data_IF_960105385810
#
_entry.id   IF_960105385810
#
_cell.length_a   1.000
_cell.length_b   1.000
_cell.length_c   1.000
_cell.angle_alpha   90.00
_cell.angle_beta   90.00
_cell.angle_gamma   90.00
#
_symmetry.space_group_name_H-M   'P 1'
#
loop_
_entity.id
_entity.type
_entity.pdbx_description
1 polymer ?
#
# COMPACT_ATOMS: atom_id res chain seq x y z
N UNK A 1 -19.08 -0.32 -0.12
CA UNK A 1 -19.80 -1.76 0.72
C UNK A 1 -19.50 -1.23 1.69
N UNK A 2 -21.16 -1.36 2.28
CA UNK A 2 -21.67 -1.58 3.97
C UNK A 2 -21.78 -2.78 4.18
N UNK A 3 -20.61 -3.16 4.50
CA UNK A 3 -20.87 -4.72 5.40
C UNK A 3 -21.00 -3.32 6.86
N UNK A 4 -22.42 -4.01 7.95
CA UNK A 4 -22.35 -3.00 9.36
C UNK A 4 -21.33 -3.73 10.35
N UNK A 5 -20.99 -2.35 10.01
CA UNK A 5 -19.50 -2.52 11.54
C UNK A 5 -18.46 -3.24 10.82
N UNK A 6 -17.96 -3.33 9.78
CA UNK A 6 -16.34 -3.61 10.02
C UNK A 6 -15.61 -2.98 8.41
N UNK A 7 -14.91 -2.22 8.94
CA UNK A 7 -14.14 -1.35 7.78
C UNK A 7 -12.70 -2.28 7.76
N UNK A 8 -12.67 -3.04 6.59
CA UNK A 8 -11.57 -3.64 5.76
C UNK A 8 -10.39 -2.92 5.43
N UNK A 9 -9.01 -2.48 5.96
CA UNK A 9 -8.12 -2.04 5.16
C UNK A 9 -7.52 -3.40 4.32
N UNK A 10 -7.85 -2.96 2.99
CA UNK A 10 -6.92 -4.09 2.08
C UNK A 10 -6.77 -5.46 2.58
N UNK A 11 -8.27 -6.09 1.66
CA UNK A 11 -8.65 -7.39 1.50
C UNK A 11 -8.92 -7.91 -0.02
N UNK A 12 -8.11 -9.25 -0.18
CA UNK A 12 -8.49 -9.69 -1.46
C UNK A 12 -9.81 -10.71 -1.14
N UNK A 13 -11.17 -10.28 -2.04
CA UNK A 13 -11.69 -11.17 -1.58
C UNK A 13 -12.18 -12.34 -2.35
N UNK A 14 -12.23 -13.83 -2.50
CA UNK A 14 -12.74 -14.97 -2.72
C UNK A 14 -14.25 -15.09 -3.17
N UNK A 15 -14.73 -15.04 -4.31
CA UNK A 15 -16.37 -15.20 -4.53
C UNK A 15 -16.32 -16.09 -5.28
N UNK A 16 -16.91 -17.51 -5.25
CA UNK A 16 -17.26 -18.61 -5.70
C UNK A 16 -18.05 -18.03 -6.83
N UNK A 17 -17.55 -18.60 -8.38
CA UNK A 17 -18.24 -18.33 -9.39
C UNK A 17 -19.22 -19.53 -9.45
N UNK A 18 -20.52 -18.64 -9.39
CA UNK A 18 -21.77 -19.91 -9.33
C UNK A 18 -22.01 -19.77 -10.67
N UNK A 19 -21.72 -20.93 -11.19
CA UNK A 19 -22.11 -20.71 -13.20
C UNK A 19 -23.79 -21.19 -13.26
N UNK A 20 -24.26 -19.51 -13.11
CA UNK A 20 -25.31 -19.15 -13.43
C UNK A 20 -25.62 -18.18 -14.47
N UNK A 21 -26.31 -18.70 -15.75
CA UNK A 21 -25.89 -17.44 -16.92
C UNK A 21 -26.54 -16.25 -16.95
N UNK A 22 -27.28 -15.74 -15.65
CA UNK A 22 -28.02 -14.59 -15.59
C UNK A 22 -28.00 -13.93 -14.55
N UNK A 23 -27.72 -13.18 -14.05
CA UNK A 23 -27.86 -12.50 -12.20
C UNK A 23 -29.19 -11.90 -12.90
N UNK A 24 -29.63 -12.02 -12.11
CA UNK A 24 -31.22 -10.45 -11.86
C UNK A 24 -30.95 -9.06 -11.40
N UNK A 25 -30.68 -8.02 -12.06
CA UNK A 25 -30.81 -6.70 -12.01
C UNK A 25 -30.44 -6.43 -10.38
N UNK A 26 -30.98 -6.87 -9.27
CA UNK A 26 -31.56 -6.63 -8.43
C UNK A 26 -30.44 -7.33 -6.93
N UNK A 27 -29.82 -8.38 -7.36
CA UNK A 27 -29.03 -8.42 -6.26
C UNK A 27 -28.27 -7.86 -5.13
N UNK A 28 -28.92 -7.48 -4.08
CA UNK A 28 -28.07 -7.00 -2.91
C UNK A 28 -27.59 -8.04 -2.55
N UNK A 29 -26.04 -8.08 -2.54
CA UNK A 29 -25.63 -9.06 -1.95
C UNK A 29 -25.33 -8.77 -0.36
N UNK A 30 -25.77 -9.40 0.50
CA UNK A 30 -26.10 -9.64 1.88
C UNK A 30 -24.61 -10.48 1.90
N UNK A 31 -23.79 -10.01 2.47
CA UNK A 31 -22.04 -10.36 3.11
C UNK A 31 -22.76 -10.71 4.39
N UNK A 32 -22.93 -12.23 4.55
CA UNK A 32 -22.57 -12.58 5.84
C UNK A 32 -21.45 -13.28 6.42
N UNK A 33 -20.67 -12.50 7.44
CA UNK A 33 -19.26 -13.52 7.11
C UNK A 33 -19.86 -14.79 8.41
N UNK A 34 -19.94 -15.93 7.87
CA UNK A 34 -19.97 -16.69 8.41
C UNK A 34 -18.70 -17.48 9.58
N UNK A 35 -18.90 -16.91 10.71
CA UNK A 35 -17.92 -17.93 11.55
C UNK A 35 -17.60 -19.56 11.07
N UNK A 36 -16.91 -19.81 11.09
CA UNK A 36 -16.12 -21.34 10.80
C UNK A 36 -16.56 -22.04 11.79
N UNK A 37 -17.37 -23.02 11.58
CA UNK A 37 -18.22 -24.12 12.27
C UNK A 37 -16.59 -25.02 13.50
N UNK A 38 -16.32 -24.16 14.21
CA UNK A 38 -14.92 -25.31 15.08
C UNK A 38 -14.95 -24.87 15.99
N UNK A 39 -15.03 -25.41 17.31
CA UNK A 39 -14.49 -25.31 18.93
C UNK A 39 -12.90 -25.45 18.50
N UNK A 40 -12.31 -24.40 18.28
CA UNK A 40 -11.26 -24.06 18.88
C UNK A 40 -11.11 -22.92 18.64
N UNK A 41 -10.96 -22.16 19.60
CA UNK A 41 -10.54 -20.74 20.37
C UNK A 41 -9.23 -20.09 18.92
N UNK A 42 -8.22 -20.46 18.68
CA UNK A 42 -6.81 -20.25 17.43
C UNK A 42 -7.29 -19.93 16.32
N UNK A 43 -8.71 -19.96 16.04
CA UNK A 43 -9.12 -18.94 14.98
C UNK A 43 -9.41 -18.53 14.73
N UNK A 44 -8.85 -16.79 15.85
CA UNK A 44 -8.57 -15.50 15.92
C UNK A 44 -8.69 -14.66 14.27
N UNK A 45 -7.89 -15.12 13.40
CA UNK A 45 -8.14 -14.20 12.28
C UNK A 45 -8.84 -15.31 11.29
N UNK A 46 -9.46 -14.27 10.81
CA UNK A 46 -10.76 -14.54 9.40
C UNK A 46 -9.91 -14.39 8.46
N UNK A 47 -8.79 -15.00 8.50
CA UNK A 47 -7.78 -14.80 6.61
C UNK A 47 -7.56 -15.97 5.96
N UNK A 48 -7.98 -16.01 5.40
CA UNK A 48 -7.82 -17.04 4.45
C UNK A 48 -6.48 -17.62 3.60
N UNK A 49 -5.85 -16.64 3.75
CA UNK A 49 -4.11 -16.53 3.36
C UNK A 49 -3.61 -17.12 4.87
N UNK A 50 -3.86 -17.76 5.60
CA UNK A 50 -3.81 -18.16 7.00
C UNK A 50 -4.00 -19.45 6.86
N UNK A 51 -4.51 -20.03 6.17
CA UNK A 51 -4.89 -21.09 6.36
C UNK A 51 -3.54 -22.37 5.49
N UNK A 52 -3.39 -23.30 6.61
CA UNK A 52 -1.91 -24.27 5.62
C UNK A 52 -2.61 -24.68 4.50
N UNK A 53 -0.90 -24.97 4.07
CA UNK A 53 -1.87 -25.50 2.34
C UNK A 53 -2.67 -27.12 1.99
N UNK A 54 -3.23 -27.88 3.23
CA UNK A 54 -3.80 -28.75 3.42
C UNK A 54 -4.92 -28.85 3.60
N UNK A 55 -5.37 -27.49 4.16
CA UNK A 55 -6.69 -27.08 4.27
C UNK A 55 -7.52 -26.33 3.09
N UNK A 56 -6.09 -25.85 2.26
CA UNK A 56 -6.85 -25.26 1.10
C UNK A 56 -6.64 -26.06 0.44
N UNK A 57 -6.47 -27.11 0.40
CA UNK A 57 -6.13 -28.22 -0.31
C UNK A 57 -7.65 -29.02 -0.37
N UNK A 58 -8.03 -29.39 1.03
CA UNK A 58 -9.30 -29.78 1.15
C UNK A 58 -10.40 -28.85 0.96
N UNK A 59 -10.92 -27.51 1.18
CA UNK A 59 -11.71 -26.76 0.39
C UNK A 59 -11.76 -26.74 -1.07
N UNK A 60 -10.91 -27.09 -1.52
CA UNK A 60 -11.22 -27.27 -2.79
C UNK A 60 -11.69 -28.75 -3.25
N UNK A 61 -11.63 -29.90 -2.46
CA UNK A 61 -12.47 -30.96 -2.62
C UNK A 61 -13.81 -30.22 -2.12
N UNK A 62 -14.16 -29.87 -1.16
CA UNK A 62 -15.47 -29.21 -0.66
C UNK A 62 -16.21 -28.58 -1.85
N UNK A 63 -15.54 -27.40 -2.41
CA UNK A 63 -15.96 -26.56 -3.57
C UNK A 63 -16.19 -27.18 -4.60
N UNK A 64 -15.46 -29.27 -5.30
CA UNK A 64 -15.65 -29.23 -6.47
C UNK A 64 -16.90 -30.35 -5.78
N UNK A 65 -16.91 -31.31 -5.17
CA UNK A 65 -17.89 -32.45 -4.80
C UNK A 65 -19.41 -32.14 -4.12
N UNK A 66 -19.37 -30.99 -3.44
CA UNK A 66 -20.04 -30.42 -2.95
C UNK A 66 -20.40 -31.55 -1.45
N UNK A 67 -19.05 -31.81 -1.16
CA UNK A 67 -19.62 -32.74 -0.27
C UNK A 67 -17.64 -32.87 0.68
N UNK A 68 -18.05 -32.32 2.19
CA UNK A 68 -16.74 -32.60 3.26
C UNK A 68 -16.64 -34.16 3.21
N UNK A 69 -15.72 -34.53 3.38
CA UNK A 69 -14.86 -35.68 3.61
C UNK A 69 -14.27 -35.96 4.90
N UNK A 70 -14.27 -36.80 5.66
CA UNK A 70 -13.64 -37.00 6.55
C UNK A 70 -12.77 -38.61 6.91
N UNK A 71 -11.78 -38.93 7.37
CA UNK A 71 -10.75 -39.51 7.43
C UNK A 71 -10.54 -39.67 8.97
N UNK A 72 -10.21 -40.96 9.59
CA UNK A 72 -10.15 -41.44 10.96
C UNK A 72 -9.78 -42.72 10.79
N UNK A 73 -8.52 -42.90 11.45
CA UNK A 73 -8.03 -44.29 11.61
C UNK A 73 -8.24 -45.53 12.48
N UNK A 74 -9.44 -44.53 13.09
CA UNK A 74 -10.59 -45.75 13.67
C UNK A 74 -11.68 -46.13 13.24
N UNK A 75 -11.69 -45.53 12.13
CA UNK A 75 -12.92 -45.77 11.35
C UNK A 75 -13.23 -46.98 10.74
N UNK A 76 -13.95 -47.99 10.85
CA UNK A 76 -14.26 -50.05 10.51
C UNK A 76 -15.45 -49.60 10.00
N UNK A 77 -15.62 -49.62 8.89
CA UNK A 77 -17.20 -49.90 7.99
C UNK A 77 -17.86 -50.95 7.95
N UNK A 78 -17.04 -51.86 8.17
CA UNK A 78 -18.30 -53.26 8.65
C UNK A 78 -18.25 -53.83 10.47
N UNK A 79 -18.08 -52.72 11.10
CA UNK A 79 -18.56 -52.58 12.58
C UNK A 79 -19.67 -52.28 13.26
N UNK A 80 -20.23 -53.79 13.60
CA UNK A 80 -21.71 -53.51 13.54
C UNK A 80 -22.25 -52.56 14.69
N UNK A 81 -21.29 -52.12 15.69
CA UNK A 81 -21.66 -51.04 16.66
C UNK A 81 -21.48 -49.56 15.83
N UNK A 82 -21.10 -49.38 15.01
CA UNK A 82 -21.05 -48.15 14.35
C UNK A 82 -22.38 -47.54 13.72
N UNK A 83 -23.33 -46.31 14.14
CA UNK A 83 -24.41 -46.36 13.71
C UNK A 83 -24.40 -45.98 11.97
N UNK A 84 -25.26 -46.33 11.32
CA UNK A 84 -25.61 -46.41 9.76
C UNK A 84 -25.28 -44.86 9.61
N UNK A 85 -25.57 -44.03 9.93
CA UNK A 85 -25.60 -42.11 9.58
C UNK A 85 -23.83 -42.39 9.73
N UNK A 86 -22.89 -42.61 10.61
CA UNK A 86 -21.97 -42.46 10.96
C UNK A 86 -21.13 -43.19 9.90
N UNK A 87 -21.64 -44.58 8.91
CA UNK A 87 -20.85 -45.20 8.04
C UNK A 87 -21.19 -44.18 7.15
N UNK A 88 -22.51 -43.97 6.72
CA UNK A 88 -22.47 -43.24 5.46
C UNK A 88 -21.89 -41.94 5.80
N UNK A 89 -21.45 -40.64 6.37
CA UNK A 89 -20.87 -39.76 7.25
C UNK A 89 -19.53 -40.12 6.46
N UNK A 90 -18.97 -41.33 6.84
CA UNK A 90 -17.33 -41.50 6.12
C UNK A 90 -17.65 -42.30 4.96
N UNK A 91 -18.50 -42.32 4.42
CA UNK A 91 -18.45 -43.24 3.20
C UNK A 91 -18.30 -42.57 2.40
N UNK A 92 -19.64 -41.53 1.93
CA UNK A 92 -20.46 -40.29 1.06
C UNK A 92 -20.05 -39.18 1.41
N UNK A 93 -19.13 -38.94 2.69
CA UNK A 93 -19.37 -37.32 2.84
C UNK A 93 -20.44 -36.71 3.26
N UNK A 94 -20.28 -35.56 4.36
CA UNK A 94 -21.12 -34.58 4.57
C UNK A 94 -21.54 -33.72 3.23
N UNK A 95 -22.57 -33.55 3.54
CA UNK A 95 -23.21 -32.68 1.87
C UNK A 95 -22.57 -31.45 2.37
N UNK A 96 -22.24 -30.72 1.57
CA UNK A 96 -21.54 -29.27 1.75
C UNK A 96 -21.74 -27.93 0.38
N UNK A 97 -22.99 -27.87 0.26
CA UNK A 97 -23.21 -26.86 -0.52
C UNK A 97 -23.21 -25.54 -0.13
N UNK A 98 -22.25 -24.88 -0.36
CA UNK A 98 -22.20 -23.30 0.18
C UNK A 98 -21.42 -22.09 -0.36
N UNK A 99 -21.44 -21.35 -0.94
CA UNK A 99 -20.72 -19.78 -1.23
C UNK A 99 -19.36 -19.34 -0.29
N UNK A 100 -18.34 -19.71 -0.86
CA UNK A 100 -17.12 -19.59 -0.05
C UNK A 100 -17.15 -17.97 -0.37
N UNK A 101 -16.85 -17.13 1.06
CA UNK A 101 -16.04 -15.84 0.52
C UNK A 101 -14.60 -15.74 1.53
N UNK A 102 -14.05 -15.38 0.87
CA UNK A 102 -12.73 -15.47 1.50
C UNK A 102 -12.14 -13.73 1.92
N UNK A 103 -11.44 -13.25 2.49
CA UNK A 103 -10.80 -12.14 2.61
C UNK A 103 -9.46 -12.18 3.13
N UNK A 104 -8.76 -11.34 2.82
CA UNK A 104 -6.89 -12.05 3.27
C UNK A 104 -6.27 -10.39 2.93
N UNK A 105 -5.24 -10.05 3.92
CA UNK A 105 -4.43 -9.00 3.58
C UNK A 105 -2.93 -9.65 2.76
N UNK A 106 -2.63 -10.42 2.45
CA UNK A 106 -1.75 -10.91 2.17
C UNK A 106 -1.90 -11.07 0.42
N UNK A 107 -0.76 -10.74 -0.43
CA UNK A 107 -0.53 -11.30 -1.51
C UNK A 107 -1.41 -11.72 -2.39
N UNK A 108 -1.82 -11.99 -3.44
CA UNK A 108 -2.26 -13.54 -4.07
C UNK A 108 -1.23 -14.35 -3.84
N UNK A 109 -0.18 -14.34 -4.01
CA UNK A 109 0.91 -14.99 -4.12
C UNK A 109 0.93 -16.03 -3.10
N UNK A 110 0.68 -15.57 -1.84
CA UNK A 110 0.21 -16.48 -0.52
C UNK A 110 -0.87 -17.79 -1.01
N UNK A 111 -1.80 -17.19 -1.88
CA UNK A 111 -2.97 -18.52 -1.88
C UNK A 111 -2.78 -19.35 -2.71
N UNK A 112 -3.36 -20.66 -2.71
CA UNK A 112 -3.24 -21.76 -3.48
C UNK A 112 -4.06 -21.48 -5.04
N UNK A 113 -2.88 -21.47 -6.03
CA UNK A 113 -3.79 -21.26 -7.67
C UNK A 113 -4.96 -21.52 -7.73
N UNK A 114 -4.87 -22.97 -7.51
CA UNK A 114 -5.89 -23.85 -7.40
C UNK A 114 -7.42 -23.06 -6.87
N UNK A 115 -7.60 -22.78 -5.87
CA UNK A 115 -8.53 -21.74 -5.00
C UNK A 115 -8.79 -20.55 -5.70
N UNK A 116 -7.58 -19.71 -5.96
CA UNK A 116 -7.89 -18.45 -6.87
C UNK A 116 -8.71 -18.77 -7.88
N UNK A 117 -8.40 -19.34 -8.71
CA UNK A 117 -9.11 -19.88 -10.19
C UNK A 117 -10.50 -20.32 -10.27
N UNK A 118 -10.99 -20.79 -9.01
CA UNK A 118 -11.94 -21.09 -8.94
C UNK A 118 -13.09 -19.97 -8.19
N UNK A 119 -12.33 -18.83 -7.88
CA UNK A 119 -12.79 -17.29 -7.69
C UNK A 119 -12.93 -16.23 -8.34
N UNK A 120 -13.94 -15.67 -7.64
CA UNK A 120 -13.62 -13.65 -8.44
C UNK A 120 -12.90 -13.22 -7.62
N UNK A 121 -11.99 -12.87 -7.76
CA UNK A 121 -11.11 -11.57 -6.94
C UNK A 121 -11.71 -10.24 -6.87
N UNK A 122 -11.76 -10.01 -5.85
CA UNK A 122 -12.07 -8.58 -5.91
C UNK A 122 -10.78 -7.81 -4.76
N UNK A 123 -10.24 -6.76 -5.41
CA UNK A 123 -9.11 -5.55 -4.50
C UNK A 123 -10.01 -4.52 -4.12
N UNK A 124 -9.24 -4.06 -3.02
CA UNK A 124 -10.33 -3.23 -2.61
C UNK A 124 -8.64 -2.19 -2.23
N UNK A 125 -9.12 -1.41 -2.26
CA UNK A 125 -8.06 -0.04 -2.72
C UNK A 125 -8.00 0.71 -1.06
N UNK A 126 -6.85 1.19 -0.80
CA UNK A 126 -6.50 1.45 0.59
C UNK A 126 -6.96 2.90 0.56
N UNK A 127 -7.40 2.68 2.00
CA UNK A 127 -8.14 4.05 2.68
C UNK A 127 -7.74 5.49 2.19
N UNK A 128 -7.76 6.42 1.55
CA UNK A 128 -7.49 7.97 1.90
C UNK A 128 -7.74 8.24 3.21
N UNK A 129 -7.37 9.96 2.98
CA UNK A 129 -6.98 10.86 4.23
C UNK A 129 -9.22 11.38 4.41
N UNK A 130 -9.45 11.16 3.21
CA UNK A 130 -11.04 11.52 3.07
C UNK A 130 -11.83 10.56 3.76
N UNK A 131 -11.13 9.53 3.43
CA UNK A 131 -11.93 8.22 3.79
C UNK A 131 -11.90 8.05 5.30
N UNK A 132 -10.52 8.52 5.94
CA UNK A 132 -10.63 8.23 7.22
C UNK A 132 -11.04 8.85 7.87
N UNK A 133 -11.16 10.69 7.99
CA UNK A 133 -12.00 11.72 8.00
C UNK A 133 -13.25 11.63 8.65
N UNK A 134 -14.16 10.75 6.96
CA UNK A 134 -15.47 9.94 7.30
C UNK A 134 -16.38 9.11 8.13
N UNK A 135 -15.15 8.02 8.75
CA UNK A 135 -14.72 7.19 9.34
C UNK A 135 -14.90 7.51 10.78
N UNK A 136 -14.18 8.50 11.45
CA UNK A 136 -14.08 9.54 12.27
C UNK A 136 -15.32 10.38 12.42
N UNK A 137 -15.85 11.11 11.62
CA UNK A 137 -16.80 11.94 11.62
C UNK A 137 -18.25 11.01 12.25
N UNK A 138 -18.32 9.60 11.16
CA UNK A 138 -19.46 8.52 11.54
C UNK A 138 -18.96 8.47 13.02
N UNK A 139 -17.87 7.56 13.41
CA UNK A 139 -17.82 7.50 14.95
C UNK A 139 -17.91 8.05 16.11
N UNK A 140 -17.71 9.50 16.03
CA UNK A 140 -18.07 10.65 16.86
C UNK A 140 -19.34 10.37 17.02
N UNK A 141 -20.40 10.76 16.02
CA UNK A 141 -21.50 10.27 15.61
C UNK A 141 -21.68 9.85 16.61
N UNK A 142 -21.73 8.47 16.66
CA UNK A 142 -22.24 7.11 17.16
C UNK A 142 -21.48 7.21 18.96
N UNK A 143 -20.59 8.40 19.30
CA UNK A 143 -20.51 8.49 20.76
C UNK A 143 -20.89 9.32 20.95
N UNK A 144 -22.10 9.99 20.12
CA UNK A 144 -22.73 11.11 20.38
C UNK A 144 -21.54 12.58 21.04
N UNK A 145 -20.67 12.67 20.13
CA UNK A 145 -19.69 13.54 20.64
C UNK A 145 -19.52 14.50 19.52
N UNK A 146 -19.12 15.59 19.76
CA UNK A 146 -19.05 16.79 18.94
C UNK A 146 -16.94 16.44 18.46
N UNK A 147 -16.87 17.08 17.66
CA UNK A 147 -15.52 17.69 17.12
C UNK A 147 -15.17 18.66 16.80
N UNK A 148 -14.02 19.19 17.25
CA UNK A 148 -13.75 20.53 16.60
C UNK A 148 -13.21 20.67 15.19
N UNK A 149 -13.35 21.68 14.56
CA UNK A 149 -13.27 20.95 12.94
C UNK A 149 -12.21 20.63 12.24
N UNK A 150 -11.02 20.38 13.09
CA UNK A 150 -9.50 20.13 12.30
C UNK A 150 -9.32 18.70 12.80
N UNK A 151 -9.98 17.83 14.12
CA UNK A 151 -9.86 16.70 14.79
C UNK A 151 -9.69 15.64 13.36
N UNK A 152 -10.85 15.50 12.79
CA UNK A 152 -10.78 14.14 11.63
C UNK A 152 -9.89 14.55 10.93
N UNK A 153 -9.43 15.82 10.46
CA UNK A 153 -8.37 15.84 9.52
C UNK A 153 -7.06 15.41 10.28
N UNK A 154 -6.46 15.99 11.22
CA UNK A 154 -5.85 15.88 12.21
C UNK A 154 -5.49 13.84 12.44
N UNK A 155 -6.46 13.10 12.75
CA UNK A 155 -6.25 11.82 12.65
C UNK A 155 -5.70 11.02 11.69
N UNK A 156 -6.40 11.54 10.55
CA UNK A 156 -6.52 11.43 8.70
C UNK A 156 -4.65 11.27 8.65
N UNK A 157 -3.53 12.28 9.40
CA UNK A 157 -2.77 12.57 9.12
C UNK A 157 -1.67 11.40 10.26
N UNK A 158 -2.35 10.46 10.65
CA UNK A 158 -1.31 9.60 11.98
C UNK A 158 -1.88 8.23 11.44
N UNK A 159 -2.86 8.04 10.59
CA UNK A 159 -3.42 6.77 10.07
C UNK A 159 -3.84 6.84 8.40
N UNK A 160 -3.81 5.64 7.81
CA UNK A 160 -4.59 5.58 7.26
C UNK A 160 -5.59 3.85 7.30
N UNK A 161 -5.34 3.25 8.40
CA UNK A 161 -6.16 2.14 9.09
C UNK A 161 -7.71 2.87 9.86
N UNK A 162 -8.57 2.18 9.26
CA UNK A 162 -10.14 2.74 10.00
C UNK A 162 -10.02 2.43 10.97
N UNK A 163 -9.32 0.77 11.32
CA UNK A 163 -9.63 0.73 13.20
C UNK A 163 -8.55 1.27 14.08
N UNK A 164 -7.14 1.63 13.37
CA UNK A 164 -6.54 2.55 14.02
C UNK A 164 -7.34 4.22 14.30
N UNK A 165 -7.68 4.54 12.83
CA UNK A 165 -8.64 6.10 13.71
C UNK A 165 -9.37 5.84 14.62
N UNK A 166 -10.30 4.96 14.96
CA UNK A 166 -11.35 4.69 15.68
C UNK A 166 -10.46 4.96 16.92
N UNK A 167 -9.31 3.70 17.20
CA UNK A 167 -9.13 3.82 18.45
C UNK A 167 -8.13 5.16 18.83
N UNK A 168 -7.32 5.91 18.42
CA UNK A 168 -7.33 7.38 18.40
C UNK A 168 -8.45 8.12 18.50
N UNK A 169 -9.72 8.33 18.17
CA UNK A 169 -10.44 8.82 18.56
C UNK A 169 -11.18 7.99 19.63
N UNK A 170 -11.46 7.24 20.25
CA UNK A 170 -11.70 6.55 21.33
C UNK A 170 -10.70 6.96 22.61
N UNK A 171 -9.50 7.23 22.58
CA UNK A 171 -8.50 7.58 23.28
C UNK A 171 -8.52 8.99 23.53
N UNK A 172 -8.99 9.79 22.37
CA UNK A 172 -9.66 11.09 22.75
C UNK A 172 -10.43 11.44 23.12
N UNK A 173 -11.54 10.82 23.14
CA UNK A 173 -12.82 11.00 23.62
C UNK A 173 -12.26 10.44 25.04
N UNK A 174 -11.61 9.77 25.49
CA UNK A 174 -11.48 9.39 26.96
C UNK A 174 -10.93 10.49 27.38
N UNK A 175 -9.83 11.27 27.10
CA UNK A 175 -8.67 12.26 27.32
C UNK A 175 -10.42 13.86 27.76
N UNK A 176 -11.09 13.65 26.61
CA UNK A 176 -11.81 15.05 26.85
C UNK A 176 -13.09 14.56 27.52
N UNK A 177 -13.45 13.10 27.97
CA UNK A 177 -14.20 13.13 28.99
C UNK A 177 -14.01 13.26 30.62
N UNK A 178 -12.41 12.84 31.08
CA UNK A 178 -11.45 13.51 31.68
C UNK A 178 -11.10 14.99 31.98
N UNK A 179 -11.22 15.90 31.01
CA UNK A 179 -10.77 17.03 30.96
C UNK A 179 -12.38 17.94 31.07
N UNK A 180 -13.37 17.38 30.83
CA UNK A 180 -14.82 17.65 30.91
C UNK A 180 -15.54 17.35 32.38
N UNK A 181 -14.53 16.97 33.30
CA UNK A 181 -15.25 16.56 34.54
C UNK A 181 -16.15 15.41 34.49
N UNK A 182 -16.39 14.49 33.31
CA UNK A 182 -16.89 13.69 33.46
C UNK A 182 -18.53 13.74 32.76
N UNK A 183 -18.62 14.73 32.36
CA UNK A 183 -19.51 15.26 31.69
C UNK A 183 -20.36 14.56 30.34
N UNK A 184 -21.16 13.97 30.48
CA UNK A 184 -21.69 12.66 29.48
C UNK A 184 -22.34 13.49 28.11
N UNK A 185 -23.02 14.53 28.67
CA UNK A 185 -24.23 15.19 27.61
C UNK A 185 -23.66 15.90 26.99
N UNK A 186 -22.46 16.34 26.76
CA UNK A 186 -21.91 17.65 26.00
C UNK A 186 -19.89 17.57 25.38
N UNK A 187 -19.89 16.31 25.50
CA UNK A 187 -18.16 16.04 25.12
C UNK A 187 -17.81 16.66 23.72
N UNK A 188 -16.99 17.39 23.66
CA UNK A 188 -16.15 18.30 22.68
C UNK A 188 -14.63 17.86 22.18
N UNK A 189 -14.39 16.79 21.71
CA UNK A 189 -13.09 16.34 21.43
C UNK A 189 -12.22 17.32 20.71
N UNK A 190 -11.02 17.95 21.00
CA UNK A 190 -10.24 19.23 21.12
C UNK A 190 -9.18 18.59 19.78
N UNK A 191 -8.25 19.31 19.59
CA UNK A 191 -7.27 18.95 18.53
C UNK A 191 -5.97 18.26 19.49
N UNK A 192 -6.07 18.96 21.06
CA UNK A 192 -5.36 18.98 21.96
C UNK A 192 -5.40 17.72 22.59
N UNK A 193 -6.62 16.95 22.49
CA UNK A 193 -6.64 15.72 23.07
C UNK A 193 -6.01 14.37 21.77
N UNK A 194 -6.11 15.17 20.75
CA UNK A 194 -5.28 13.84 19.84
C UNK A 194 -4.21 14.16 19.30
N UNK A 195 -3.73 15.62 20.30
CA UNK A 195 -1.87 15.72 20.23
C UNK A 195 -1.85 15.17 21.46
N UNK A 196 -2.17 15.00 22.23
CA UNK A 196 -2.16 14.13 23.87
C UNK A 196 -2.13 12.68 23.72
N UNK A 197 -2.65 12.20 22.77
CA UNK A 197 -2.99 10.77 22.40
C UNK A 197 -1.62 10.45 21.96
N UNK A 198 -1.26 11.40 20.52
CA UNK A 198 -0.38 11.17 19.98
C UNK A 198 1.33 11.07 20.31
N UNK A 199 1.20 11.65 21.25
CA UNK A 199 2.51 11.96 21.97
C UNK A 199 2.38 10.43 22.94
N UNK A 200 1.39 10.68 23.98
CA UNK A 200 1.39 9.23 24.67
C UNK A 200 1.75 7.95 23.97
N UNK A 201 0.95 7.50 22.67
CA UNK A 201 0.75 6.87 22.16
C UNK A 201 2.13 6.49 20.95
N UNK A 202 3.00 7.76 21.07
CA UNK A 202 4.34 7.68 20.36
C UNK A 202 3.76 7.15 18.68
N UNK A 203 2.74 7.91 18.56
CA UNK A 203 2.44 8.27 17.18
C UNK A 203 3.64 8.99 16.50
N UNK A 204 3.26 8.59 15.07
CA UNK A 204 4.39 9.75 13.81
C UNK A 204 3.06 9.85 12.86
N UNK A 205 3.46 10.97 12.70
CA UNK A 205 2.33 11.60 11.69
C UNK A 205 2.56 10.40 10.25
N UNK A 206 1.70 10.10 9.84
CA UNK A 206 1.86 9.06 8.44
C UNK A 206 2.33 10.03 6.78
N UNK A 207 1.64 11.34 7.21
CA UNK A 207 1.24 11.96 5.86
C UNK A 207 2.15 13.52 6.27
N UNK A 208 3.52 13.46 6.12
CA UNK A 208 4.39 15.15 6.05
C UNK A 208 4.37 15.26 4.76
N UNK A 209 3.57 16.66 4.52
CA UNK A 209 3.79 17.11 3.48
C UNK A 209 5.23 17.70 3.07
N UNK A 210 5.54 17.04 1.93
CA UNK A 210 6.92 17.05 1.35
C UNK A 210 7.13 17.84 0.44
N UNK A 211 5.98 18.55 -0.45
CA UNK A 211 6.31 19.27 -1.76
C UNK A 211 6.23 20.71 -1.39
N UNK A 212 7.10 21.29 -1.77
CA UNK A 212 7.43 22.75 -1.88
C UNK A 212 7.60 23.71 -2.61
N UNK A 213 7.11 24.97 -3.05
CA UNK A 213 7.46 25.91 -4.11
C UNK A 213 9.04 26.47 -4.29
N UNK A 214 9.49 26.32 -3.30
CA UNK A 214 10.92 26.31 -3.82
C UNK A 214 11.83 25.18 -4.20
N UNK A 215 11.79 25.45 -5.29
CA UNK A 215 13.14 24.90 -5.97
C UNK A 215 13.96 24.57 -5.64
N UNK A 216 15.17 23.03 -6.00
CA UNK A 216 16.39 22.83 -4.85
C UNK A 216 17.48 22.14 -6.15
N UNK A 217 18.49 22.15 -5.96
CA UNK A 217 18.97 21.78 -7.08
C UNK A 217 19.58 20.48 -6.40
N UNK A 218 19.91 19.04 -6.79
CA UNK A 218 20.30 17.98 -6.14
C UNK A 218 19.34 17.28 -5.59
N UNK A 219 18.14 17.95 -5.48
CA UNK A 219 17.18 17.30 -5.02
C UNK A 219 16.07 17.00 -5.90
N UNK A 220 15.36 15.77 -5.21
CA UNK A 220 13.78 15.02 -6.07
C UNK A 220 13.13 14.31 -5.25
N UNK A 221 12.28 14.02 -5.78
CA UNK A 221 11.56 12.87 -4.72
C UNK A 221 10.92 11.70 -5.24
N UNK A 222 11.35 10.94 -5.33
CA UNK A 222 11.40 9.78 -5.51
C UNK A 222 10.19 9.05 -4.84
N UNK A 223 9.96 7.54 -5.03
CA UNK A 223 8.71 6.78 -5.11
C UNK A 223 8.96 5.47 -4.49
N UNK A 224 8.58 5.20 -3.83
CA UNK A 224 8.48 3.87 -2.66
C UNK A 224 7.35 3.46 -2.23
N UNK A 225 7.08 2.22 -2.31
CA UNK A 225 6.36 0.96 -1.62
C UNK A 225 7.14 0.02 -0.34
N UNK A 226 6.07 0.11 0.13
CA UNK A 226 6.31 -0.69 1.58
C UNK A 226 5.10 -1.54 2.01
N UNK A 227 5.02 -2.98 1.59
CA UNK A 227 3.79 -3.51 1.82
C UNK A 227 2.44 -3.13 0.91
N UNK A 228 1.72 -2.44 0.99
CA UNK A 228 0.65 -1.77 0.15
C UNK A 228 0.42 -0.32 0.36
N UNK A 229 1.52 0.17 0.55
CA UNK A 229 1.38 2.06 1.92
C UNK A 229 2.85 2.77 0.33
N UNK A 230 2.32 3.58 -0.38
CA UNK A 230 2.76 4.52 -1.36
C UNK A 230 3.86 5.44 -0.59
N UNK A 231 5.15 5.98 -0.86
CA UNK A 231 5.58 6.79 0.01
C UNK A 231 6.60 7.36 -0.72
N UNK A 232 6.79 8.71 -0.34
CA UNK A 232 7.86 9.41 -1.18
C UNK A 232 8.90 9.57 -0.58
N UNK A 233 9.68 9.37 -1.35
CA UNK A 233 11.45 9.35 -0.51
C UNK A 233 11.85 10.57 -1.12
N UNK A 234 12.78 11.11 -0.38
CA UNK A 234 13.83 12.14 -0.79
C UNK A 234 15.13 11.54 -1.33
N UNK A 235 15.57 12.18 -2.21
CA UNK A 235 16.79 11.90 -2.98
C UNK A 235 17.67 13.09 -3.14
N UNK A 236 18.86 12.72 -2.27
CA UNK A 236 19.91 14.20 -2.86
C UNK A 236 21.14 14.08 -3.44
N UNK A 237 21.41 14.89 -4.12
CA UNK A 237 23.09 14.38 -4.82
C UNK A 237 23.41 15.78 -4.57
N UNK A 238 25.34 15.98 -4.36
CA UNK A 238 25.80 16.78 -4.41
C UNK A 238 27.37 16.58 -5.29
N UNK A 239 27.76 17.14 -6.21
CA UNK A 239 28.74 17.25 -6.80
C UNK A 239 29.60 18.56 -6.90
N UNK A 240 31.01 18.31 -6.69
CA UNK A 240 32.50 18.92 -6.91
C UNK A 240 33.06 18.69 -7.59
N UNK A 241 33.81 19.38 -8.23
CA UNK A 241 34.99 18.80 -9.30
C UNK A 241 35.77 18.19 -8.46
N UNK A 242 36.05 16.93 -8.89
CA UNK A 242 37.44 16.58 -8.43
C UNK A 242 38.83 17.28 -8.60
N UNK A 243 39.66 16.66 -7.66
CA UNK A 243 40.51 17.35 -7.54
C UNK A 243 41.87 17.32 -8.49
N UNK A 244 41.49 15.85 -9.30
CA UNK A 244 42.16 15.50 -10.93
C UNK A 244 41.14 15.26 -11.76
N UNK A 245 41.31 15.15 -13.00
CA UNK A 245 39.88 14.81 -14.09
C UNK A 245 40.52 13.45 -13.99
N UNK A 246 38.98 12.98 -14.43
CA UNK A 246 38.84 11.27 -14.59
C UNK A 246 38.99 10.69 -13.25
N UNK A 247 39.55 11.32 -11.94
CA UNK A 247 39.64 10.58 -10.54
C UNK A 247 38.60 10.57 -9.33
N UNK A 248 37.57 11.51 -9.83
CA UNK A 248 36.44 11.42 -8.76
C UNK A 248 35.72 10.47 -8.48
N UNK A 249 34.87 10.94 -7.28
CA UNK A 249 34.42 9.53 -6.23
C UNK A 249 33.16 9.71 -6.47
N UNK A 250 32.19 8.48 -6.52
CA UNK A 250 31.17 8.25 -6.51
C UNK A 250 30.35 7.57 -5.53
N UNK A 251 29.83 8.02 -4.34
CA UNK A 251 29.46 7.64 -3.25
C UNK A 251 28.01 7.52 -3.12
N UNK A 252 27.56 6.72 -2.75
CA UNK A 252 26.24 5.74 -2.57
C UNK A 252 25.76 5.10 -1.05
N UNK A 253 24.43 5.39 -0.36
CA UNK A 253 24.13 5.00 0.48
C UNK A 253 25.03 3.28 0.58
N UNK A 254 25.56 2.98 1.81
CA UNK A 254 25.60 1.77 1.76
C UNK A 254 25.10 1.01 2.12
N UNK A 255 23.28 1.68 2.73
CA UNK A 255 22.03 0.60 2.92
C UNK A 255 21.34 0.34 2.38
N UNK A 256 21.68 1.03 0.84
CA UNK A 256 20.75 0.20 -0.50
C UNK A 256 20.94 -0.76 -0.64
N UNK A 257 20.31 -1.35 -1.38
CA UNK A 257 20.12 -2.80 -1.88
C UNK A 257 21.03 -3.17 -3.28
N UNK A 258 21.32 -3.92 -3.91
CA UNK A 258 22.02 -3.99 -5.28
C UNK A 258 21.52 -3.47 -6.00
N UNK A 259 20.28 -3.67 -6.25
CA UNK A 259 19.21 -3.02 -8.01
C UNK A 259 19.15 -1.57 -7.56
N UNK A 260 19.44 -0.85 -6.81
CA UNK A 260 19.56 0.99 -6.33
C UNK A 260 20.88 0.86 -6.69
N UNK A 261 21.57 0.19 -6.47
CA UNK A 261 23.07 0.66 -6.58
C UNK A 261 23.44 0.35 -8.21
N UNK A 262 22.73 -0.64 -9.09
CA UNK A 262 22.69 -0.58 -10.00
C UNK A 262 22.24 0.62 -10.78
N UNK A 263 20.94 0.94 -10.53
CA UNK A 263 20.63 2.42 -10.85
C UNK A 263 21.30 3.42 -11.26
N UNK A 264 22.20 3.54 -9.68
CA UNK A 264 23.06 4.49 -9.61
C UNK A 264 24.05 4.55 -11.15
N UNK A 265 24.57 3.48 -11.80
CA UNK A 265 25.23 2.92 -12.65
C UNK A 265 24.88 3.26 -14.19
N UNK A 266 23.78 3.09 -14.02
CA UNK A 266 23.00 3.19 -15.57
C UNK A 266 22.46 4.28 -15.32
N UNK A 267 21.92 5.11 -14.85
CA UNK A 267 22.18 6.54 -14.49
C UNK A 267 23.40 7.31 -15.23
N UNK A 268 24.62 6.85 -14.28
CA UNK A 268 26.17 7.58 -14.82
C UNK A 268 26.12 7.66 -16.05
N UNK A 269 26.16 6.94 -16.79
CA UNK A 269 26.00 6.31 -18.40
C UNK A 269 24.85 7.24 -19.12
N UNK A 270 23.70 7.94 -18.79
CA UNK A 270 23.00 8.19 -19.23
C UNK A 270 23.25 9.90 -18.76
N UNK A 271 23.79 10.33 -17.54
CA UNK A 271 24.40 11.64 -17.96
C UNK A 271 25.70 11.76 -18.53
N UNK A 272 26.39 11.08 -18.77
CA UNK A 272 27.47 11.38 -19.92
C UNK A 272 26.69 11.71 -21.44
N UNK A 273 25.53 10.91 -21.57
CA UNK A 273 25.10 10.69 -22.49
C UNK A 273 24.30 11.96 -22.95
N UNK A 274 23.75 12.41 -22.01
CA UNK A 274 22.82 13.95 -22.01
C UNK A 274 23.03 14.80 -22.13
N UNK A 275 24.25 15.00 -21.14
CA UNK A 275 25.03 16.45 -20.61
C UNK A 275 26.53 16.45 -21.25
N UNK A 276 27.03 14.91 -21.85
CA UNK A 276 28.48 15.20 -22.04
C UNK A 276 29.35 15.52 -21.35
N UNK A 277 28.96 15.46 -19.75
CA UNK A 277 29.90 15.51 -18.75
C UNK A 277 30.18 14.10 -18.00
N UNK A 278 31.66 13.97 -17.28
CA UNK A 278 32.07 12.50 -17.14
C UNK A 278 31.82 12.45 -15.57
N UNK A 279 30.95 11.41 -14.87
CA UNK A 279 30.67 11.79 -13.53
C UNK A 279 31.91 11.74 -13.06
N UNK A 280 33.16 11.05 -13.19
CA UNK A 280 34.63 11.32 -13.06
C UNK A 280 35.27 12.31 -12.92
N UNK A 281 34.60 13.36 -12.99
CA UNK A 281 35.27 14.26 -13.04
C UNK A 281 34.83 15.29 -12.28
N UNK A 282 34.10 14.34 -11.74
CA UNK A 282 33.43 15.21 -10.01
C UNK A 282 33.14 14.45 -8.57
N UNK A 283 33.88 14.26 -7.91
CA UNK A 283 33.36 14.00 -6.36
C UNK A 283 31.80 14.01 -6.30
N UNK A 284 31.26 12.75 -6.72
CA UNK A 284 29.80 13.10 -6.34
C UNK A 284 28.91 12.32 -5.50
N UNK A 285 28.00 12.35 -3.91
CA UNK A 285 27.55 12.23 -3.14
C UNK A 285 26.25 11.75 -2.94
N UNK A 286 25.68 10.49 -3.46
CA UNK A 286 24.08 10.55 -3.38
C UNK A 286 23.52 9.96 -1.98
N UNK A 287 22.65 10.40 -1.71
CA UNK A 287 22.11 10.11 -0.34
C UNK A 287 20.08 10.04 -0.66
N UNK A 288 20.01 8.98 0.22
CA UNK A 288 18.33 8.51 0.20
C UNK A 288 18.10 8.77 1.36
N UNK A 289 17.23 9.56 1.93
CA UNK A 289 16.40 10.04 3.09
C UNK A 289 15.41 8.73 3.44
N UNK A 290 15.84 8.73 4.87
CA UNK A 290 14.53 7.94 5.08
C UNK A 290 14.81 6.47 5.92
N UNK A 291 15.87 6.53 6.26
CA UNK A 291 16.75 5.18 6.82
C UNK A 291 15.89 3.74 6.38
N UNK A 292 15.31 3.62 5.76
CA UNK A 292 14.90 2.40 4.97
C UNK A 292 15.38 1.76 4.15
N UNK A 293 15.48 0.47 4.04
CA UNK A 293 16.36 -0.63 3.07
C UNK A 293 15.64 -0.52 1.99
N UNK A 294 16.18 0.21 1.23
CA UNK A 294 15.92 0.94 -0.22
C UNK A 294 16.71 -0.11 -0.83
N UNK A 295 15.52 -1.23 -1.86
CA UNK A 295 15.87 -2.05 -2.97
C UNK A 295 14.86 -1.92 -4.24
N UNK A 296 15.01 -2.02 -5.21
CA UNK A 296 15.03 -1.81 -6.25
C UNK A 296 14.90 -0.95 -7.22
N UNK A 297 15.12 -1.17 -8.72
CA UNK A 297 15.52 0.10 -9.81
C UNK A 297 14.54 0.95 -9.91
N UNK A 298 13.58 1.51 -9.06
CA UNK A 298 12.25 2.37 -9.51
C UNK A 298 12.97 3.72 -9.16
N UNK A 299 13.83 3.52 -8.33
CA UNK A 299 14.52 5.19 -8.30
C UNK A 299 15.41 5.61 -9.30
N UNK A 300 15.61 4.95 -10.29
CA UNK A 300 16.51 5.16 -11.10
C UNK A 300 16.66 6.53 -11.96
N UNK A 301 15.34 6.76 -11.97
CA UNK A 301 15.29 7.87 -12.87
C UNK A 301 15.17 9.09 -12.22
N UNK A 302 15.05 9.25 -10.97
CA UNK A 302 14.94 10.21 -9.44
C UNK A 302 16.39 10.63 -9.77
N UNK A 303 17.67 9.29 -8.99
CA UNK A 303 18.46 9.47 -9.38
C UNK A 303 19.51 9.86 -10.19
N UNK A 304 19.21 9.72 -11.76
CA UNK A 304 19.34 10.93 -13.14
C UNK A 304 19.06 12.00 -12.97
N UNK A 305 17.81 12.93 -12.36
CA UNK A 305 17.61 13.83 -12.58
C UNK A 305 18.44 14.18 -11.62
N UNK A 306 18.63 14.12 -10.59
CA UNK A 306 19.26 14.58 -9.19
C UNK A 306 20.79 14.72 -9.58
N UNK A 307 21.19 13.95 -9.90
CA UNK A 307 23.13 14.17 -10.84
C UNK A 307 22.85 15.12 -11.55
N UNK A 308 21.72 15.20 -12.49
CA UNK A 308 22.09 16.48 -13.69
C UNK A 308 22.00 17.63 -12.86
N UNK A 309 20.47 17.76 -12.11
CA UNK A 309 20.82 18.84 -11.22
C UNK A 309 22.23 19.27 -10.71
N UNK A 310 22.89 18.10 -9.83
CA UNK A 310 23.69 18.58 -9.04
C UNK A 310 24.73 18.96 -10.04
N UNK A 311 25.62 18.27 -11.23
CA UNK A 311 26.32 18.36 -12.08
C UNK A 311 26.14 19.91 -12.86
N UNK A 312 24.68 20.43 -13.09
CA UNK A 312 24.95 21.79 -14.09
C UNK A 312 24.37 22.45 -13.39
N UNK A 313 24.07 22.29 -12.19
CA UNK A 313 23.47 23.23 -10.91
C UNK A 313 22.21 23.89 -11.48
N UNK A 314 21.52 23.32 -12.42
CA UNK A 314 20.13 23.37 -12.56
C UNK A 314 19.17 23.05 -11.08
N UNK A 315 18.11 24.23 -10.68
CA UNK A 315 17.58 23.65 -9.45
C UNK A 315 16.27 23.03 -10.17
N UNK A 316 15.77 21.66 -9.37
CA UNK A 316 14.62 21.10 -9.45
C UNK A 316 13.60 21.21 -8.81
N UNK A 317 12.52 21.49 -9.68
CA UNK A 317 10.90 21.98 -9.13
C UNK A 317 10.28 20.68 -7.83
N UNK A 318 9.81 21.39 -6.74
CA UNK A 318 9.74 20.63 -5.36
C UNK A 318 8.63 20.01 -5.26
N UNK A 319 7.74 20.70 -6.21
CA UNK A 319 6.17 19.81 -6.50
C UNK A 319 6.08 18.54 -7.14
N UNK A 320 7.16 18.32 -7.35
CA UNK A 320 6.96 17.04 -8.26
C UNK A 320 7.49 15.74 -7.74
N UNK A 321 7.06 14.05 -8.05
CA UNK A 321 7.40 13.53 -7.98
C UNK A 321 8.39 12.54 -9.17
N UNK A 322 8.97 11.28 -9.18
CA UNK A 322 8.98 10.57 -10.27
C UNK A 322 9.27 9.17 -9.84
N UNK A 323 8.87 8.16 -10.71
CA UNK A 323 8.98 7.03 -10.61
C UNK A 323 9.22 6.11 -11.82
N UNK A 324 10.45 5.27 -11.84
CA UNK A 324 10.77 4.59 -13.14
C UNK A 324 11.78 3.89 -13.09
N UNK A 325 12.60 2.76 -13.62
CA UNK A 325 13.89 2.40 -13.68
C UNK A 325 14.16 3.07 -15.04
N UNK A 326 15.47 3.25 -14.75
CA UNK A 326 16.55 4.21 -15.95
C UNK A 326 16.95 2.83 -16.62
N UNK A 327 17.36 2.95 -17.76
CA UNK A 327 18.04 2.13 -18.85
C UNK A 327 19.16 2.62 -18.94
N UNK A 328 20.97 2.17 -19.57
CA UNK A 328 21.54 2.67 -20.11
C UNK A 328 21.45 3.52 -21.26
N UNK A 329 20.21 2.91 -21.92
CA UNK A 329 20.25 3.75 -23.46
C UNK A 329 19.34 5.54 -23.13
N UNK A 330 18.88 5.58 -21.41
CA UNK A 330 17.85 6.63 -21.42
C UNK A 330 16.59 6.21 -22.09
N UNK A 331 16.29 5.04 -21.39
CA UNK A 331 14.53 4.46 -21.76
C UNK A 331 13.65 5.22 -20.17
N UNK A 332 13.06 4.97 -19.89
CA UNK A 332 11.96 5.02 -18.51
C UNK A 332 11.60 3.94 -18.82
N UNK A 333 11.89 2.80 -17.68
CA UNK A 333 10.83 1.16 -18.10
C UNK A 333 10.09 1.39 -16.93
N UNK A 334 9.03 0.24 -17.11
CA UNK A 334 7.98 0.33 -15.96
C UNK A 334 8.42 -0.11 -14.95
N UNK A 335 7.67 -0.13 -13.44
CA UNK A 335 8.08 -0.29 -12.39
C UNK A 335 6.95 -0.70 -11.73
N UNK A 336 6.51 -1.82 -10.30
CA UNK A 336 5.91 -2.31 -9.79
C UNK A 336 5.08 -0.90 -9.01
N UNK A 337 3.82 -1.36 -8.16
CA UNK A 337 3.23 -0.53 -7.20
C UNK A 337 2.88 1.11 -7.49
N UNK A 338 2.51 1.16 -8.70
CA UNK A 338 2.67 2.63 -9.26
C UNK A 338 1.21 3.23 -8.76
N UNK A 339 0.20 2.29 -8.56
CA UNK A 339 -0.97 2.76 -8.06
C UNK A 339 -1.11 3.34 -6.45
N UNK A 340 -0.10 2.65 -5.87
CA UNK A 340 0.38 3.09 -4.25
C UNK A 340 0.90 4.29 -4.22
N UNK A 341 1.87 4.34 -4.98
CA UNK A 341 3.10 5.59 -5.28
C UNK A 341 2.65 6.31 -5.66
N UNK A 342 1.26 6.30 -6.81
CA UNK A 342 0.40 7.94 -6.87
C UNK A 342 -0.20 8.17 -5.70
N UNK A 343 -0.99 7.49 -4.95
CA UNK A 343 -1.69 7.65 -4.20
C UNK A 343 -0.62 8.32 -2.54
N UNK A 344 0.64 7.68 -2.50
CA UNK A 344 1.43 8.30 -1.22
C UNK A 344 2.04 9.50 -1.88
N UNK A 345 2.16 10.14 -2.93
CA UNK A 345 2.44 11.47 -4.21
C UNK A 345 1.68 12.03 -3.73
N UNK A 346 0.25 11.75 -3.86
CA UNK A 346 -0.82 12.86 -3.52
C UNK A 346 -0.90 13.19 -2.39
N UNK A 347 -0.86 12.27 -1.15
CA UNK A 347 -0.69 12.95 -0.14
C UNK A 347 0.53 13.49 0.40
N UNK A 348 1.57 13.16 0.35
CA UNK A 348 2.83 14.21 0.25
C UNK A 348 2.48 15.40 -0.38
N UNK A 349 1.41 15.83 -0.80
CA UNK A 349 1.19 17.27 -1.57
C UNK A 349 2.02 17.23 -2.70
N UNK A 350 2.23 16.18 -3.56
CA UNK A 350 3.24 16.89 -4.73
C UNK A 350 2.07 16.85 -6.16
N UNK A 351 2.13 18.28 -6.98
CA UNK A 351 1.45 18.66 -7.93
C UNK A 351 1.25 17.81 -9.13
N UNK A 352 2.49 17.10 -9.66
CA UNK A 352 2.80 16.76 -10.54
C UNK A 352 3.91 15.60 -10.24
N UNK A 353 3.35 13.55 -11.04
CA UNK A 353 3.80 13.00 -10.95
C UNK A 353 3.94 12.22 -12.58
N UNK A 354 5.71 12.20 -12.31
CA UNK A 354 5.90 11.74 -13.90
C UNK A 354 5.97 9.80 -13.23
N UNK A 355 5.66 8.83 -14.29
CA UNK A 355 5.86 7.52 -14.35
C UNK A 355 6.35 6.97 -15.86
N UNK A 356 6.32 5.99 -16.11
CA UNK A 356 6.74 4.97 -17.15
C UNK A 356 5.86 5.47 -18.02
N UNK A 357 5.44 5.72 -18.85
CA UNK A 357 4.58 5.39 -20.18
C UNK A 357 3.38 4.07 -20.27
N UNK A 358 4.36 2.65 -20.05
CA UNK A 358 3.46 1.86 -19.92
C UNK A 358 3.09 1.38 -18.61
N UNK A 359 3.24 2.54 -17.78
CA UNK A 359 2.53 2.34 -16.21
C UNK A 359 1.22 3.42 -16.32
N UNK A 360 0.53 4.03 -17.36
CA UNK A 360 -0.69 4.98 -17.52
C UNK A 360 -1.77 4.34 -17.40
N UNK A 361 -1.68 3.40 -17.57
CA UNK A 361 -3.07 2.10 -17.36
C UNK A 361 -3.39 1.98 -15.74
N UNK A 362 -2.18 1.76 -14.87
CA UNK A 362 -1.85 1.67 -13.38
C UNK A 362 -2.30 2.80 -12.77
N UNK A 363 -2.81 3.88 -13.20
CA UNK A 363 -2.99 4.98 -12.69
C UNK A 363 -4.20 4.79 -12.52
N UNK A 364 -4.81 5.35 -10.38
CA UNK A 364 -6.01 5.52 -10.17
C UNK A 364 -6.95 6.34 -11.18
N UNK A 365 -8.17 6.97 -11.02
CA UNK A 365 -9.38 7.79 -11.77
C UNK A 365 -9.09 9.16 -10.76
N UNK A 366 -9.21 8.73 -9.42
CA UNK A 366 -9.31 9.67 -8.37
C UNK A 366 -8.74 10.42 -7.60
N UNK A 367 -7.04 10.63 -8.50
CA UNK A 367 -6.39 11.11 -7.89
C UNK A 367 -6.54 12.89 -8.10
N UNK A 368 -7.11 13.62 -7.01
CA UNK A 368 -7.59 14.81 -7.39
C UNK A 368 -6.69 15.81 -6.69
N UNK A 369 -5.98 16.66 -7.68
CA UNK A 369 -5.10 17.66 -7.93
C UNK A 369 -3.64 17.10 -8.22
N UNK A 370 -3.81 16.37 -9.04
CA UNK A 370 -2.21 15.09 -8.96
C UNK A 370 -2.11 14.94 -10.59
N UNK A 371 -1.48 15.84 -11.24
CA UNK A 371 -0.81 15.77 -13.18
C UNK A 371 -0.43 14.61 -12.75
N UNK A 372 -0.46 13.93 -13.67
CA UNK A 372 0.47 12.60 -13.84
C UNK A 372 0.68 12.90 -15.59
N UNK A 373 2.11 12.66 -15.50
CA UNK A 373 3.10 12.57 -16.86
C UNK A 373 3.51 11.52 -17.44
N UNK A 374 3.04 10.78 -18.30
CA UNK A 374 3.29 9.54 -18.95
C UNK A 374 5.25 9.34 -19.70
N UNK A 375 5.99 9.30 -19.55
CA UNK A 375 7.41 9.29 -20.44
C UNK A 375 7.68 8.22 -20.53
N UNK A 376 8.78 8.39 -21.77
CA UNK A 376 9.45 7.40 -22.34
C UNK A 376 10.65 7.53 -22.32
N UNK A 377 11.36 8.32 -22.34
CA UNK A 377 12.67 8.71 -22.31
C UNK A 377 13.16 9.85 -20.82
N UNK A 378 14.32 9.48 -20.38
CA UNK A 378 15.33 10.91 -19.90
C UNK A 378 14.68 12.11 -19.86
N UNK A 379 15.21 12.63 -21.16
CA UNK A 379 14.82 13.79 -21.83
C UNK A 379 13.47 14.21 -21.44
N UNK A 380 12.63 13.50 -21.77
CA UNK A 380 10.95 14.02 -21.37
C UNK A 380 10.95 13.95 -20.01
N UNK A 381 11.63 13.26 -19.32
CA UNK A 381 11.43 13.20 -17.78
C UNK A 381 12.10 14.53 -17.50
N UNK A 382 13.35 14.96 -18.03
CA UNK A 382 13.83 15.99 -17.41
C UNK A 382 12.91 17.38 -17.73
N UNK A 383 12.30 17.37 -18.99
CA UNK A 383 11.86 18.90 -19.47
C UNK A 383 10.60 19.13 -18.39
N UNK A 384 9.80 18.34 -17.75
CA UNK A 384 9.27 18.61 -16.46
C UNK A 384 9.79 18.80 -14.92
N UNK A 385 10.87 18.26 -14.89
CA UNK A 385 11.61 17.90 -13.40
C UNK A 385 12.18 19.26 -13.42
N UNK A 386 12.98 19.93 -14.71
CA UNK A 386 13.33 21.33 -14.50
C UNK A 386 11.97 22.56 -15.58
N UNK A 387 12.25 23.98 -14.50
CA UNK A 387 11.64 25.05 -14.61
C UNK A 387 11.77 25.33 -16.51
N UNK A 388 10.99 25.63 -17.48
CA UNK A 388 11.01 26.00 -18.92
C UNK A 388 11.83 27.11 -18.38
N UNK A 389 12.96 27.31 -19.05
CA UNK A 389 13.98 28.32 -18.76
C UNK A 389 12.83 29.43 -19.73
#
# INVERSE_FOLDING_TARGET
FRASGIWINKNLFFIQRIDNPKPPNDMKVKIKCYKTIGKNEDFKNNEIGELDDTLQNELLKVLEDKRAYFDSAYFEPNDPNVPEYIKKLFTEGAPADFVLIGATTRDSYYLNPALRSRCAEIYFEPLTPKHIETIVLNAAHKLNAKLDDEVAQIISEYTIEGRKAINILADAYSNALVRQENDMDNILITKEDIYTVAQVSRLTPFITKKASDTNKIGKIFGLGVAGFIGSVIEIEAIAFKAHEKGKGILRFNQTAGSMAQDSVFNAAAVVRKLTNEDIHDYDIHINIIGGGNIDGPSAGTAILIALISAITQKPIRQDIAITGEISIQGLVRPVGGVFEKAYGASQAGIKTLIIPEENAKDIPPDLHGLKVHPVKTAQEALAFAFDKI
#
